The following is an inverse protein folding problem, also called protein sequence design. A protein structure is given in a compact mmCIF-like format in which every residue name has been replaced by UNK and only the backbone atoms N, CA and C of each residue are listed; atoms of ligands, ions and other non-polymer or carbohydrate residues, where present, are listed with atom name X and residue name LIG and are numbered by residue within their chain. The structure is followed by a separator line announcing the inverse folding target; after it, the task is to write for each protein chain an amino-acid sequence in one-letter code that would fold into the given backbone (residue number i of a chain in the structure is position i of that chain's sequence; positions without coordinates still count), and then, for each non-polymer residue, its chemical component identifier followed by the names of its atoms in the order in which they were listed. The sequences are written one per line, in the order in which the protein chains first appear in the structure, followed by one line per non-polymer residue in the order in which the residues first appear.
data_IF_229387583018
#
_entry.id   IF_229387583018
#
_cell.length_a   1.000
_cell.length_b   1.000
_cell.length_c   1.000
_cell.angle_alpha   90.00
_cell.angle_beta   90.00
_cell.angle_gamma   90.00
#
_symmetry.space_group_name_H-M   'P 1'
#
loop_
_entity.id
_entity.type
_entity.pdbx_description
1 polymer ?
#
# COMPACT_ATOMS: atom_id res chain seq x y z
N UNK A 1 30.75 9.49 -43.88
CA UNK A 1 30.73 9.87 -42.74
C UNK A 1 29.13 10.55 -42.68
N UNK A 2 28.16 9.45 -41.45
CA UNK A 2 26.53 10.30 -41.20
C UNK A 2 26.80 9.97 -39.88
N UNK A 3 25.96 11.20 -39.50
CA UNK A 3 25.22 11.63 -38.43
C UNK A 3 23.91 11.66 -38.36
N UNK A 4 22.77 11.16 -38.18
CA UNK A 4 21.32 11.18 -38.37
C UNK A 4 20.80 11.74 -37.67
N UNK A 5 19.54 12.70 -37.71
CA UNK A 5 18.70 13.22 -36.68
C UNK A 5 17.81 12.51 -35.42
N UNK A 6 17.82 13.77 -34.19
CA UNK A 6 16.94 12.95 -33.39
C UNK A 6 15.77 13.21 -33.79
N UNK A 7 14.75 12.53 -33.69
CA UNK A 7 13.68 12.60 -33.92
C UNK A 7 12.55 13.34 -32.41
N UNK A 8 12.58 14.31 -32.36
CA UNK A 8 11.54 14.83 -30.92
C UNK A 8 9.71 14.56 -31.99
N UNK A 9 9.24 13.22 -30.97
CA UNK A 9 8.15 12.94 -31.08
C UNK A 9 7.30 14.27 -29.69
N UNK A 10 6.28 14.90 -30.51
CA UNK A 10 5.39 15.35 -29.96
C UNK A 10 4.53 15.17 -29.73
N UNK A 11 3.64 15.02 -28.31
CA UNK A 11 2.27 14.65 -27.76
C UNK A 11 1.25 15.23 -28.38
N UNK A 12 0.63 14.66 -29.15
CA UNK A 12 -0.57 15.52 -29.61
C UNK A 12 -2.00 15.23 -28.51
N UNK A 13 -2.14 16.60 -28.35
CA UNK A 13 -3.35 16.55 -27.32
C UNK A 13 -4.42 16.34 -28.41
N UNK A 14 -5.54 15.88 -27.51
CA UNK A 14 -7.13 15.41 -27.76
C UNK A 14 -7.89 16.36 -27.63
N UNK A 15 -8.07 17.49 -28.39
CA UNK A 15 -9.45 18.35 -28.30
C UNK A 15 -10.25 17.46 -28.47
N UNK A 16 -11.72 18.05 -27.39
CA UNK A 16 -12.67 17.35 -27.62
C UNK A 16 -13.54 18.36 -28.51
N UNK A 17 -14.54 17.62 -29.60
CA UNK A 17 -15.29 18.61 -30.98
C UNK A 17 -16.54 17.64 -30.87
N UNK A 18 -17.68 17.86 -29.94
CA UNK A 18 -18.89 17.52 -30.69
C UNK A 18 -19.63 17.40 -31.81
N UNK A 19 -20.19 16.52 -31.94
CA UNK A 19 -21.03 16.44 -32.73
C UNK A 19 -22.29 14.97 -32.76
N UNK A 20 -23.22 14.98 -32.49
CA UNK A 20 -24.09 14.18 -32.57
C UNK A 20 -24.76 12.87 -33.92
N UNK A 21 -24.88 11.82 -33.26
CA UNK A 21 -25.76 11.36 -33.97
C UNK A 21 -25.62 9.36 -33.94
N UNK A 22 -26.53 8.76 -33.08
CA UNK A 22 -27.65 7.45 -33.44
C UNK A 22 -26.51 6.65 -34.16
N UNK A 23 -26.50 5.34 -32.94
CA UNK A 23 -26.89 4.01 -33.37
C UNK A 23 -26.64 3.15 -31.82
N UNK A 24 -27.26 1.70 -31.82
CA UNK A 24 -26.85 0.94 -30.89
C UNK A 24 -26.24 0.05 -30.49
N UNK A 25 -26.07 -0.83 -29.37
CA UNK A 25 -25.83 -1.86 -29.58
C UNK A 25 -24.42 -2.24 -28.87
N UNK A 26 -23.86 -3.23 -28.05
CA UNK A 26 -23.76 -4.33 -27.68
C UNK A 26 -22.27 -4.62 -27.15
N UNK A 27 -22.11 -4.21 -26.01
CA UNK A 27 -21.19 -5.55 -25.32
C UNK A 27 -19.72 -5.08 -24.96
N UNK A 28 -19.50 -4.07 -24.55
CA UNK A 28 -18.13 -3.89 -23.61
C UNK A 28 -18.00 -4.01 -22.02
N UNK A 29 -17.58 -5.08 -21.78
CA UNK A 29 -17.34 -5.25 -20.09
C UNK A 29 -16.64 -3.76 -19.56
N UNK A 30 -17.66 -3.11 -19.05
CA UNK A 30 -17.34 -2.00 -18.54
C UNK A 30 -16.05 -2.03 -17.14
N UNK A 31 -15.06 -1.90 -17.43
CA UNK A 31 -14.35 -2.00 -16.15
C UNK A 31 -14.89 -1.08 -15.21
N UNK A 32 -14.98 -1.46 -13.78
CA UNK A 32 -15.95 -1.17 -13.03
C UNK A 32 -15.07 0.21 -12.50
N UNK A 33 -15.68 1.23 -12.70
CA UNK A 33 -16.06 2.57 -12.29
C UNK A 33 -15.55 2.94 -11.07
N UNK A 34 -14.01 3.72 -11.38
CA UNK A 34 -12.82 4.09 -10.38
C UNK A 34 -14.23 4.10 -9.10
N UNK A 35 -14.58 4.32 -8.21
CA UNK A 35 -15.45 4.89 -7.31
C UNK A 35 -14.86 6.36 -6.89
N UNK A 36 -15.81 7.86 -6.85
CA UNK A 36 -15.19 8.89 -6.92
C UNK A 36 -14.63 9.16 -5.16
N UNK A 37 -14.16 8.07 -4.87
CA UNK A 37 -13.63 8.06 -3.39
C UNK A 37 -12.21 8.27 -3.33
N UNK A 38 -11.34 9.26 -4.04
CA UNK A 38 -10.74 10.01 -4.03
C UNK A 38 -10.65 11.12 -2.71
N UNK A 39 -9.72 11.90 -2.55
CA UNK A 39 -10.30 13.02 -1.36
C UNK A 39 -10.61 14.37 -2.48
N UNK A 40 -11.10 15.28 -1.73
CA UNK A 40 -11.49 16.45 -2.35
C UNK A 40 -10.56 17.22 -3.07
N UNK A 41 -10.94 17.86 -4.04
CA UNK A 41 -10.31 19.06 -4.64
C UNK A 41 -9.78 20.14 -3.66
N UNK A 42 -8.67 20.57 -3.39
CA UNK A 42 -7.76 21.07 -2.31
C UNK A 42 -8.35 22.70 -2.60
N UNK A 43 -8.91 23.51 -1.83
CA UNK A 43 -8.81 25.16 -1.99
C UNK A 43 -7.72 25.98 -2.47
N UNK A 44 -7.46 26.75 -3.15
CA UNK A 44 -6.34 27.44 -2.97
C UNK A 44 -5.16 27.99 -1.87
N UNK A 45 -6.33 28.32 -1.25
CA UNK A 45 -5.23 28.71 0.63
C UNK A 45 -4.80 27.50 1.15
N UNK A 46 -5.36 26.08 0.70
CA UNK A 46 -4.75 24.84 1.36
C UNK A 46 -3.64 24.36 0.73
N UNK A 47 -3.48 25.07 -0.85
CA UNK A 47 -2.73 25.02 -1.81
C UNK A 47 -1.52 25.27 -1.31
N UNK A 48 -1.39 26.69 -1.25
CA UNK A 48 -0.54 27.26 -0.81
C UNK A 48 0.47 27.51 0.59
N UNK A 49 -0.74 27.17 1.67
CA UNK A 49 -0.29 26.34 2.98
C UNK A 49 0.27 25.24 2.90
N UNK A 50 -0.07 24.62 1.79
CA UNK A 50 0.77 22.72 1.46
C UNK A 50 2.29 23.27 0.92
N UNK A 51 2.47 24.56 -0.04
CA UNK A 51 3.88 24.26 -0.46
C UNK A 51 4.93 25.04 0.55
N UNK A 52 3.82 25.76 1.27
CA UNK A 52 4.81 26.27 2.39
C UNK A 52 5.45 25.68 3.42
N UNK A 53 4.45 24.54 4.22
CA UNK A 53 4.72 23.81 5.11
C UNK A 53 5.88 22.35 4.12
N UNK A 54 5.58 22.17 2.70
CA UNK A 54 6.99 21.59 1.90
C UNK A 54 7.79 22.07 2.25
N UNK A 55 8.06 23.45 1.85
CA UNK A 55 9.79 23.89 2.13
C UNK A 55 9.98 23.78 3.33
N UNK A 56 9.38 24.00 4.38
CA UNK A 56 9.12 24.21 5.72
C UNK A 56 10.25 22.73 6.14
N UNK A 57 9.24 21.62 5.81
CA UNK A 57 9.95 20.06 6.12
C UNK A 57 11.12 20.05 5.28
N UNK A 58 11.23 20.66 3.65
CA UNK A 58 12.70 20.40 2.95
C UNK A 58 13.59 20.39 3.82
N UNK A 59 13.56 22.46 4.22
CA UNK A 59 14.66 22.85 5.20
C UNK A 59 14.95 22.07 6.19
N UNK A 60 14.12 21.48 7.38
CA UNK A 60 14.23 20.46 8.16
C UNK A 60 15.13 19.12 7.71
N UNK A 61 14.45 18.85 6.50
CA UNK A 61 15.10 17.62 5.99
C UNK A 61 16.18 17.78 5.57
N UNK A 62 17.02 18.78 5.62
CA UNK A 62 18.43 19.10 5.46
C UNK A 62 19.04 19.18 6.44
N UNK A 63 19.01 19.88 7.52
CA UNK A 63 18.87 20.18 8.55
C UNK A 63 19.34 18.64 9.56
N UNK A 64 18.59 18.06 9.19
CA UNK A 64 18.09 16.97 10.02
C UNK A 64 18.63 15.61 9.10
N UNK A 65 19.29 15.77 8.20
CA UNK A 65 20.10 14.90 7.14
C UNK A 65 18.68 14.02 6.72
N UNK A 66 17.50 14.19 6.58
CA UNK A 66 15.98 13.20 6.49
C UNK A 66 16.84 12.29 5.09
N UNK A 67 17.21 11.22 4.76
CA UNK A 67 17.49 10.12 4.11
C UNK A 67 19.13 9.95 4.42
N UNK A 68 19.57 10.37 4.39
CA UNK A 68 21.66 10.01 4.58
C UNK A 68 21.29 8.69 5.56
N UNK A 69 20.65 8.39 6.45
CA UNK A 69 20.41 6.96 7.52
C UNK A 69 20.37 5.77 6.47
N UNK A 70 21.16 5.65 5.46
CA UNK A 70 20.99 4.40 4.87
C UNK A 70 21.61 3.12 6.03
N UNK A 71 22.25 3.58 6.68
CA UNK A 71 23.37 2.70 7.15
C UNK A 71 22.43 1.99 8.38
N UNK A 72 21.23 2.61 8.76
CA UNK A 72 20.40 1.87 10.23
C UNK A 72 21.50 2.31 11.70
N UNK A 73 22.50 3.07 11.51
CA UNK A 73 23.32 3.43 12.44
C UNK A 73 22.44 5.25 12.83
N UNK A 74 21.95 4.83 14.04
CA UNK A 74 21.34 6.26 14.62
C UNK A 74 22.15 7.52 14.60
N UNK A 75 21.98 8.95 14.37
CA UNK A 75 22.20 10.02 14.24
C UNK A 75 23.36 10.02 15.47
N UNK A 76 24.44 10.44 15.19
CA UNK A 76 25.08 10.13 16.51
C UNK A 76 24.90 11.49 17.71
N UNK A 77 24.05 12.42 17.32
CA UNK A 77 23.62 13.42 18.38
C UNK A 77 22.19 13.90 17.18
N UNK A 78 21.34 12.95 18.26
CA UNK A 78 19.39 13.31 17.98
C UNK A 78 19.33 13.35 19.62
N UNK A 79 20.06 13.68 20.40
CA UNK A 79 19.47 14.57 21.40
C UNK A 79 19.61 15.91 21.43
N UNK A 80 20.60 16.45 20.65
CA UNK A 80 20.92 17.57 20.10
C UNK A 80 19.78 18.57 19.62
N UNK A 81 19.37 17.50 18.56
CA UNK A 81 18.12 18.24 17.75
C UNK A 81 16.21 17.92 18.14
N UNK A 82 16.49 17.17 19.47
CA UNK A 82 15.11 16.98 19.86
C UNK A 82 14.30 18.34 19.96
N UNK A 83 14.30 19.31 20.65
CA UNK A 83 13.85 20.59 20.42
C UNK A 83 13.45 20.82 19.06
N UNK A 84 13.92 20.84 17.58
CA UNK A 84 13.71 21.05 16.27
C UNK A 84 12.78 20.27 15.96
N UNK A 85 13.13 18.70 16.50
CA UNK A 85 12.01 17.59 15.75
C UNK A 85 10.80 17.83 16.92
N UNK A 86 10.68 18.03 17.75
CA UNK A 86 9.35 18.53 18.68
C UNK A 86 8.50 19.51 17.95
N UNK A 87 9.44 20.71 17.54
CA UNK A 87 8.88 21.80 17.08
C UNK A 87 8.35 22.10 15.57
N UNK A 88 8.88 20.52 15.05
CA UNK A 88 8.23 20.36 13.44
C UNK A 88 6.72 19.36 13.97
N UNK A 89 7.20 18.59 14.51
CA UNK A 89 5.91 17.65 15.50
C UNK A 89 4.61 18.21 15.53
N UNK A 90 4.88 19.40 16.11
CA UNK A 90 3.81 20.42 16.95
C UNK A 90 3.01 21.16 15.34
N UNK A 91 4.33 22.03 14.53
CA UNK A 91 4.20 22.72 13.20
C UNK A 91 3.06 21.09 12.57
N UNK A 92 3.37 20.55 12.41
CA UNK A 92 2.48 19.44 11.55
C UNK A 92 1.13 18.99 12.06
N UNK A 93 1.07 19.02 13.36
CA UNK A 93 -0.33 19.03 13.64
C UNK A 93 -1.83 19.11 13.53
N UNK A 94 -2.58 18.29 12.45
CA UNK A 94 -3.69 19.19 11.94
C UNK A 94 -2.94 19.59 10.56
N UNK A 95 -2.16 19.69 10.07
CA UNK A 95 -1.66 19.68 8.66
C UNK A 95 -1.63 18.70 8.00
N UNK A 96 -0.95 17.72 8.30
CA UNK A 96 -0.44 16.05 7.41
C UNK A 96 -1.37 16.40 6.74
N UNK A 97 -3.11 16.24 6.52
CA UNK A 97 -3.59 15.89 5.25
C UNK A 97 -3.11 16.72 4.27
N UNK A 98 -2.44 18.00 4.29
CA UNK A 98 -1.81 18.98 3.29
C UNK A 98 -0.98 18.76 2.58
N UNK A 99 0.03 17.71 3.35
CA UNK A 99 1.20 17.25 3.15
C UNK A 99 0.62 15.25 2.49
N UNK A 100 0.20 14.84 2.63
CA UNK A 100 -0.51 13.31 2.04
C UNK A 100 -0.95 13.60 0.95
N UNK A 101 -1.69 14.58 0.20
CA UNK A 101 -1.78 14.90 -1.19
C UNK A 101 -1.05 15.68 -1.89
N UNK A 102 0.32 16.19 -1.61
CA UNK A 102 1.08 16.71 -2.10
C UNK A 102 2.36 15.46 -2.38
N UNK A 103 2.49 15.59 -3.59
CA UNK A 103 3.66 14.89 -3.97
C UNK A 103 4.92 15.04 -3.52
N UNK A 104 5.31 16.32 -3.02
CA UNK A 104 6.58 16.39 -2.43
C UNK A 104 6.73 16.69 -0.80
N UNK A 105 5.96 16.82 -0.28
CA UNK A 105 5.33 16.68 1.07
C UNK A 105 5.23 15.30 1.36
N UNK A 106 4.39 15.03 0.64
CA UNK A 106 4.20 13.00 1.11
C UNK A 106 5.54 12.61 1.30
N UNK A 107 6.57 12.58 0.13
CA UNK A 107 7.68 12.25 0.05
C UNK A 107 8.73 12.55 1.39
N UNK A 108 8.75 13.89 2.05
CA UNK A 108 8.99 14.89 3.13
C UNK A 108 8.79 13.95 4.30
N UNK A 109 7.33 13.66 4.60
CA UNK A 109 6.62 13.07 5.03
C UNK A 109 7.43 11.37 5.61
N UNK A 110 7.10 10.84 4.50
CA UNK A 110 7.99 9.49 4.94
C UNK A 110 9.13 9.08 5.09
N UNK A 111 10.11 10.68 5.11
CA UNK A 111 11.71 10.38 5.24
C UNK A 111 11.71 11.16 6.41
N UNK A 112 10.48 11.68 7.24
CA UNK A 112 10.52 11.98 8.92
C UNK A 112 9.37 11.05 9.28
N UNK A 113 9.12 10.10 8.92
CA UNK A 113 8.32 8.77 9.76
C UNK A 113 9.40 7.91 10.15
N UNK A 114 10.33 7.32 9.10
CA UNK A 114 11.54 6.73 8.81
C UNK A 114 12.29 7.32 9.91
N UNK A 115 12.60 8.43 9.55
CA UNK A 115 14.26 9.37 10.72
C UNK A 115 13.31 8.39 12.27
N UNK A 116 12.48 9.08 12.70
CA UNK A 116 11.86 8.91 13.96
C UNK A 116 12.04 7.47 14.41
N UNK A 117 11.90 6.82 13.83
CA UNK A 117 11.65 5.15 13.18
C UNK A 117 13.52 4.51 13.60
N UNK A 118 14.49 4.87 12.73
CA UNK A 118 15.77 4.52 12.70
C UNK A 118 16.70 5.65 13.91
N UNK A 119 16.01 6.46 15.03
CA UNK A 119 16.96 7.14 15.88
C UNK A 119 15.93 7.10 17.15
N UNK A 120 15.09 5.66 17.18
CA UNK A 120 14.44 5.40 18.48
C UNK A 120 13.82 6.46 19.08
N UNK A 121 13.12 7.46 18.40
CA UNK A 121 11.90 8.26 18.83
C UNK A 121 10.74 7.90 18.91
N UNK A 122 10.21 6.37 19.92
CA UNK A 122 9.47 5.91 19.71
C UNK A 122 7.75 6.32 20.24
N UNK A 123 8.11 7.51 20.90
CA UNK A 123 6.71 8.28 21.19
C UNK A 123 6.03 8.93 19.90
N UNK A 124 7.42 9.97 19.54
CA UNK A 124 6.87 10.76 18.13
C UNK A 124 6.66 9.90 17.42
N UNK A 125 7.33 8.81 16.98
CA UNK A 125 6.67 7.94 16.19
C UNK A 125 5.47 7.67 15.68
N UNK A 126 4.90 7.31 17.33
CA UNK A 126 3.64 6.78 17.40
C UNK A 126 2.64 7.82 17.35
N UNK A 127 2.81 8.88 18.02
CA UNK A 127 1.93 10.13 18.19
C UNK A 127 1.90 10.51 16.82
N UNK A 128 3.07 10.94 15.54
CA UNK A 128 2.70 11.39 14.39
C UNK A 128 2.02 9.66 13.50
N UNK A 129 2.08 8.88 14.00
CA UNK A 129 1.97 7.75 12.54
C UNK A 129 0.20 7.88 13.10
N UNK A 130 -0.34 7.74 14.83
CA UNK A 130 -1.67 7.60 15.04
C UNK A 130 -2.87 8.74 13.84
N UNK A 131 -2.28 10.44 13.48
CA UNK A 131 -2.67 10.98 12.87
C UNK A 131 -2.59 10.51 11.78
N UNK A 132 -1.96 10.21 10.76
CA UNK A 132 -1.65 9.90 9.75
C UNK A 132 -2.75 8.63 9.30
N UNK A 133 -2.82 7.98 10.40
CA UNK A 133 -3.58 6.52 10.03
C UNK A 133 -5.30 7.39 10.47
N UNK A 134 -5.54 8.01 11.24
CA UNK A 134 -7.04 8.68 11.14
C UNK A 134 -7.58 9.11 9.51
N UNK A 135 -6.09 9.46 8.77
CA UNK A 135 -6.71 10.17 8.21
C UNK A 135 -7.03 9.22 6.71
N UNK A 136 -8.22 8.24 6.57
CA UNK A 136 -9.06 7.13 5.56
C UNK A 136 -9.31 7.31 4.54
N UNK A 137 -9.30 9.07 3.88
CA UNK A 137 -9.56 9.75 2.51
C UNK A 137 -8.31 8.91 1.73
N UNK A 138 -6.83 9.21 2.62
CA UNK A 138 -5.79 9.07 2.09
C UNK A 138 -5.66 7.21 1.53
N UNK A 139 -5.99 6.63 1.98
CA UNK A 139 -6.02 5.39 1.56
C UNK A 139 -6.14 4.90 -0.14
N UNK A 140 -6.79 5.69 -0.58
CA UNK A 140 -7.02 5.43 -2.05
C UNK A 140 -6.40 6.59 -3.20
N UNK A 141 -5.74 7.54 -1.76
CA UNK A 141 -4.56 8.32 -2.91
C UNK A 141 -3.17 7.89 -3.50
N UNK A 142 -2.83 8.15 -4.32
CA UNK A 142 -1.50 7.85 -4.80
C UNK A 142 -0.28 8.45 -4.65
N UNK A 143 -0.22 9.53 -3.50
CA UNK A 143 0.79 9.81 -2.86
C UNK A 143 0.45 9.71 -1.11
N UNK A 144 -0.53 10.26 -0.53
CA UNK A 144 -1.16 9.77 1.11
C UNK A 144 -0.94 8.07 1.31
N UNK A 145 -1.21 7.54 0.49
CA UNK A 145 -1.26 5.54 0.48
C UNK A 145 0.02 5.23 1.16
N UNK A 146 1.40 5.60 0.44
CA UNK A 146 2.41 5.39 0.66
C UNK A 146 3.09 6.12 2.17
N UNK A 147 2.40 7.29 2.67
CA UNK A 147 2.50 7.34 3.44
C UNK A 147 2.10 6.42 4.51
N UNK A 148 0.90 6.37 4.83
CA UNK A 148 -0.02 5.23 5.06
C UNK A 148 0.92 3.89 5.45
N UNK A 149 1.24 3.53 4.39
CA UNK A 149 2.06 2.33 4.05
C UNK A 149 3.55 1.97 4.97
N UNK A 150 3.98 3.69 4.67
CA UNK A 150 5.57 3.43 5.73
C UNK A 150 5.23 4.20 7.06
N UNK A 151 3.93 4.56 7.62
CA UNK A 151 3.35 4.43 8.89
C UNK A 151 3.56 3.39 9.62
N UNK A 152 2.79 2.33 8.54
CA UNK A 152 2.66 0.93 9.33
C UNK A 152 3.53 0.35 9.19
N UNK A 153 4.64 0.02 7.95
CA UNK A 153 5.91 -0.25 8.37
C UNK A 153 6.96 -0.22 9.39
N UNK A 154 6.55 1.11 10.07
CA UNK A 154 7.50 1.23 10.84
C UNK A 154 7.15 1.15 12.32
N UNK A 155 5.85 1.01 12.41
CA UNK A 155 5.44 0.54 13.83
C UNK A 155 5.80 -0.73 14.35
N UNK A 156 6.12 -1.73 13.19
CA UNK A 156 6.45 -3.39 13.40
C UNK A 156 7.52 -2.67 14.95
N UNK A 157 8.05 -1.98 14.86
CA UNK A 157 9.55 -2.11 16.09
C UNK A 157 8.73 -1.36 17.22
N UNK A 158 7.40 -1.28 17.28
CA UNK A 158 6.54 -1.08 18.34
C UNK A 158 5.45 -1.45 18.87
N UNK A 159 5.47 -2.91 18.35
CA UNK A 159 4.66 -4.28 18.53
C UNK A 159 4.36 -4.25 20.27
N UNK A 160 5.05 -3.91 20.66
CA UNK A 160 4.72 -3.97 22.21
C UNK A 160 3.96 -3.24 22.89
N UNK A 161 3.90 -2.15 22.39
CA UNK A 161 3.69 -1.03 22.36
C UNK A 161 1.49 -0.91 22.93
N UNK A 162 1.24 -1.12 23.70
CA UNK A 162 -0.27 -0.85 23.53
C UNK A 162 -1.11 0.07 22.45
N UNK A 163 -0.54 0.83 22.74
CA UNK A 163 -1.23 1.99 22.22
C UNK A 163 -1.09 1.69 20.12
N UNK A 164 0.04 1.09 19.85
CA UNK A 164 -0.02 0.83 18.64
C UNK A 164 -0.82 -0.48 18.41
N UNK A 165 -0.88 -1.49 19.43
CA UNK A 165 -2.17 -2.90 18.58
C UNK A 165 -3.25 -2.18 18.51
N UNK A 166 -3.79 -0.80 19.79
CA UNK A 166 -5.45 -0.38 19.28
C UNK A 166 -5.04 0.32 18.39
N UNK A 167 -4.07 1.17 17.99
CA UNK A 167 -4.42 1.67 16.12
C UNK A 167 -4.25 0.24 15.15
N UNK A 168 -3.65 -0.63 15.19
CA UNK A 168 -3.67 -1.83 13.95
C UNK A 168 -4.51 -2.13 14.52
N UNK A 169 -5.51 -2.77 15.52
CA UNK A 169 -6.51 -3.15 15.60
C UNK A 169 -7.95 -2.22 14.71
N UNK A 170 -7.72 -0.75 15.04
CA UNK A 170 -8.71 -0.12 14.41
C UNK A 170 -8.32 0.02 13.03
N UNK A 171 -7.42 0.30 12.71
CA UNK A 171 -7.24 0.18 11.06
C UNK A 171 -7.54 -1.55 10.55
N UNK A 172 -7.24 -2.36 11.38
CA UNK A 172 -8.19 -4.06 10.48
C UNK A 172 -9.62 -3.65 10.59
N UNK A 173 -9.82 -3.45 11.64
CA UNK A 173 -11.58 -3.02 11.59
C UNK A 173 -11.91 -2.11 10.56
N UNK A 174 -11.50 -1.22 10.03
CA UNK A 174 -11.67 -0.28 8.85
C UNK A 174 -11.39 -1.10 7.63
N UNK A 175 -10.73 -1.89 7.83
CA UNK A 175 -9.94 -2.45 6.27
C UNK A 175 -11.31 -3.39 6.06
N UNK A 176 -11.90 -4.41 7.26
CA UNK A 176 -12.80 -5.26 7.35
C UNK A 176 -14.10 -4.72 7.31
N UNK A 177 -14.37 -3.75 6.96
CA UNK A 177 -15.52 -2.70 7.40
C UNK A 177 -15.67 -2.25 5.44
N UNK A 178 -14.54 -2.10 5.28
CA UNK A 178 -14.24 -1.26 3.40
C UNK A 178 -13.58 -2.38 2.66
N UNK A 179 -13.61 -3.70 2.81
CA UNK A 179 -12.99 -4.89 2.26
C UNK A 179 -13.28 -4.89 0.87
N UNK A 180 -14.48 -4.93 0.66
CA UNK A 180 -14.97 -4.72 -1.11
C UNK A 180 -14.59 -3.51 -1.94
N UNK A 181 -14.05 -2.57 -1.42
CA UNK A 181 -13.61 -1.32 -2.05
C UNK A 181 -12.31 -1.55 -2.18
N UNK A 182 -11.98 -1.31 -0.72
CA UNK A 182 -10.28 -1.43 -0.72
C UNK A 182 -9.45 -3.12 -1.67
N UNK A 183 -10.27 -4.05 -1.43
CA UNK A 183 -9.22 -4.78 -2.38
C UNK A 183 -8.86 -5.12 -3.65
N UNK A 184 -9.71 -3.95 -4.75
CA UNK A 184 -9.68 -3.48 -5.73
C UNK A 184 -8.91 -2.27 -6.36
N UNK A 185 -8.99 -1.48 -5.32
CA UNK A 185 -7.86 -0.27 -5.54
C UNK A 185 -6.74 -0.56 -5.57
N UNK A 186 -5.52 -0.41 -6.33
CA UNK A 186 -4.43 -0.53 -6.32
C UNK A 186 -3.45 0.37 -5.46
N UNK A 187 -3.81 1.12 -4.57
CA UNK A 187 -3.25 1.97 -3.28
C UNK A 187 -3.43 1.32 -2.53
N UNK A 188 -4.90 1.11 -2.37
CA UNK A 188 -4.99 0.33 -0.70
C UNK A 188 -4.96 -0.61 -0.51
N UNK A 189 -4.80 -1.72 -2.03
CA UNK A 189 -3.69 -2.77 -1.55
C UNK A 189 -2.89 -3.22 -0.65
N UNK A 190 -1.94 -1.96 -1.21
CA UNK A 190 -0.78 -1.88 -0.80
C UNK A 190 -0.57 -1.50 0.74
N UNK A 191 -1.33 -0.48 1.28
CA UNK A 191 -1.99 -0.54 2.60
C UNK A 191 -2.33 -1.71 3.17
N UNK A 192 -3.19 -2.70 2.83
CA UNK A 192 -3.53 -4.17 3.21
C UNK A 192 -2.37 -4.75 3.19
N UNK A 193 -1.60 -4.80 2.81
CA UNK A 193 0.11 -5.45 2.40
C UNK A 193 0.83 -5.44 3.27
N UNK A 194 0.86 -4.09 3.79
CA UNK A 194 2.30 -3.79 4.60
C UNK A 194 1.34 -3.88 6.13
N UNK A 195 -0.02 -3.71 6.41
CA UNK A 195 -0.47 -4.30 7.40
C UNK A 195 -0.36 -5.45 7.88
N UNK A 196 -0.65 -6.18 6.77
CA UNK A 196 -0.50 -8.07 6.84
C UNK A 196 0.91 -8.22 7.42
N UNK A 197 2.20 -7.48 7.05
CA UNK A 197 3.63 -7.91 6.92
C UNK A 197 3.86 -7.38 8.55
N UNK A 198 3.29 -5.91 9.03
CA UNK A 198 3.62 -5.81 10.06
C UNK A 198 2.85 -6.42 11.46
N UNK A 199 1.83 -6.82 11.01
CA UNK A 199 1.20 -7.68 12.03
C UNK A 199 1.30 -9.31 12.04
N UNK A 200 2.14 -9.65 11.13
CA UNK A 200 3.18 -10.85 10.98
C UNK A 200 4.42 -10.88 11.45
N UNK A 201 4.92 -9.55 12.18
CA UNK A 201 6.30 -8.91 12.74
C UNK A 201 7.17 -8.59 11.44
N UNK A 202 6.88 -8.65 10.63
CA UNK A 202 8.34 -8.60 9.35
C UNK A 202 8.79 -7.05 9.44
N UNK A 203 9.89 -7.13 9.13
CA UNK A 203 10.73 -5.99 9.05
C UNK A 203 10.76 -5.65 7.70
N UNK A 204 9.50 -4.61 6.92
CA UNK A 204 9.39 -4.33 5.68
C UNK A 204 10.70 -3.49 5.19
N UNK A 205 11.70 -3.80 3.87
CA UNK A 205 12.75 -3.23 3.41
C UNK A 205 12.37 -1.73 3.16
N UNK A 206 12.71 -0.63 3.61
CA UNK A 206 12.99 0.66 2.74
C UNK A 206 12.17 0.69 1.46
N UNK A 207 11.61 1.51 0.89
CA UNK A 207 11.13 1.66 -0.44
C UNK A 207 12.00 2.33 -1.24
N UNK A 208 12.78 3.14 -0.89
CA UNK A 208 13.44 4.42 -1.40
C UNK A 208 13.87 4.11 -2.59
N UNK A 209 13.60 5.45 -3.72
CA UNK A 209 13.78 5.39 -4.90
C UNK A 209 15.26 4.72 -5.25
N UNK A 210 16.22 5.52 -4.12
CA UNK A 210 17.60 5.04 -5.02
C UNK A 210 17.73 3.63 -4.96
N UNK A 211 17.15 2.79 -4.21
CA UNK A 211 17.41 0.71 -4.49
C UNK A 211 16.55 0.52 -5.79
N UNK A 212 15.85 1.42 -6.38
CA UNK A 212 15.35 0.63 -7.91
C UNK A 212 16.57 -0.17 -8.47
N UNK A 213 17.44 0.66 -8.64
CA UNK A 213 18.71 0.01 -9.14
C UNK A 213 19.37 -1.14 -9.00
N UNK A 214 19.22 -1.64 -7.76
CA UNK A 214 19.92 -2.94 -7.20
C UNK A 214 18.88 -4.00 -7.35
N UNK A 215 17.27 -3.51 -7.41
CA UNK A 215 16.97 -4.17 -7.63
C UNK A 215 16.51 -4.80 -9.18
N UNK A 216 16.77 -4.43 -10.10
CA UNK A 216 16.35 -4.54 -11.40
C UNK A 216 17.66 -5.61 -11.63
N UNK A 217 18.82 -5.32 -11.10
CA UNK A 217 19.94 -5.94 -11.56
C UNK A 217 19.84 -7.38 -10.95
N UNK A 218 19.05 -7.52 -9.37
CA UNK A 218 18.82 -8.58 -8.63
C UNK A 218 17.70 -9.32 -9.54
N UNK A 219 16.73 -8.68 -9.87
CA UNK A 219 15.73 -9.46 -10.82
C UNK A 219 16.33 -9.71 -12.16
N UNK A 220 17.26 -8.85 -12.72
CA UNK A 220 17.38 -9.41 -13.89
C UNK A 220 18.89 -10.90 -13.94
N UNK A 221 19.12 -11.31 -12.91
CA UNK A 221 19.45 -12.45 -12.85
C UNK A 221 18.73 -13.65 -12.01
N UNK A 222 17.67 -13.43 -11.47
CA UNK A 222 16.19 -14.34 -11.04
C UNK A 222 15.68 -15.03 -12.00
N UNK A 223 15.61 -14.05 -13.27
CA UNK A 223 14.34 -14.51 -14.36
C UNK A 223 15.80 -15.43 -15.21
N UNK A 224 17.09 -15.48 -14.92
CA UNK A 224 17.69 -16.56 -15.38
C UNK A 224 17.88 -17.99 -14.59
N UNK A 225 17.19 -17.94 -13.87
CA UNK A 225 17.06 -19.29 -12.53
C UNK A 225 15.57 -20.28 -12.57
N UNK A 226 14.46 -19.44 -13.10
CA UNK A 226 13.14 -19.92 -13.09
C UNK A 226 12.94 -20.01 -12.00
N UNK A 227 13.36 -19.17 -10.85
CA UNK A 227 13.06 -19.40 -9.24
C UNK A 227 11.80 -17.76 -9.24
N UNK A 228 11.16 -16.90 -10.37
CA UNK A 228 11.18 -15.60 -9.98
C UNK A 228 9.79 -16.23 -9.58
N UNK A 229 9.00 -16.80 -9.37
CA UNK A 229 7.35 -16.96 -9.12
C UNK A 229 6.67 -17.01 -7.74
N UNK A 230 7.60 -17.12 -6.77
CA UNK A 230 7.68 -17.05 -5.43
C UNK A 230 7.13 -15.95 -4.63
N UNK A 231 6.06 -15.65 -4.16
CA UNK A 231 5.46 -14.27 -3.00
C UNK A 231 7.07 -14.12 -1.82
N UNK A 232 7.90 -13.00 -2.10
CA UNK A 232 8.95 -13.38 -1.06
C UNK A 232 8.53 -12.73 -0.28
N UNK A 233 8.76 -12.84 1.31
CA UNK A 233 8.42 -12.23 2.68
C UNK A 233 10.09 -11.43 2.74
N UNK A 234 9.73 -10.74 3.39
CA UNK A 234 11.12 -10.10 4.12
C UNK A 234 12.25 -10.47 4.94
N UNK A 235 13.19 -10.76 4.75
CA UNK A 235 14.17 -11.91 5.44
C UNK A 235 14.31 -11.43 6.96
N UNK A 236 13.65 -10.45 7.61
CA UNK A 236 13.81 -10.26 8.80
C UNK A 236 12.51 -10.14 9.71
N UNK A 237 12.19 -10.81 10.24
CA UNK A 237 11.14 -10.77 11.31
C UNK A 237 11.41 -10.89 13.01
N UNK A 238 10.52 -10.51 13.11
CA UNK A 238 10.67 -10.05 14.85
C UNK A 238 9.46 -11.60 15.42
N UNK A 239 10.21 -11.80 16.56
CA UNK A 239 9.23 -12.84 17.28
C UNK A 239 7.80 -12.74 17.57
N UNK A 240 7.48 -10.88 18.00
CA UNK A 240 6.28 -10.40 18.07
C UNK A 240 5.34 -10.20 17.20
N UNK A 241 4.80 -10.79 17.49
CA UNK A 241 3.46 -10.28 16.06
C UNK A 241 2.16 -11.03 16.24
N UNK A 242 1.14 -11.03 15.46
CA UNK A 242 -0.47 -11.40 15.53
C UNK A 242 -0.99 -12.08 14.26
N UNK A 243 0.10 -12.95 13.28
CA UNK A 243 -0.67 -13.58 11.91
C UNK A 243 -2.32 -13.82 12.22
N UNK A 244 -2.91 -13.92 13.29
CA UNK A 244 -4.42 -14.63 13.42
C UNK A 244 -4.52 -13.39 12.75
N UNK A 245 -4.62 -12.16 13.02
CA UNK A 245 -5.32 -10.94 12.29
C UNK A 245 -5.58 -11.26 10.88
N UNK A 246 -3.86 -11.52 10.03
CA UNK A 246 -4.52 -11.91 8.69
C UNK A 246 -5.25 -12.53 8.39
N UNK A 247 -5.12 -13.80 9.20
CA UNK A 247 -6.40 -14.83 9.08
C UNK A 247 -7.97 -14.48 8.94
N UNK A 248 -8.17 -13.45 9.90
CA UNK A 248 -9.35 -12.58 10.16
C UNK A 248 -9.42 -11.92 8.59
N UNK A 249 -8.64 -10.69 8.23
CA UNK A 249 -8.69 -10.32 6.87
C UNK A 249 -9.01 -11.27 5.67
N UNK A 250 -8.03 -12.14 5.48
CA UNK A 250 -8.78 -13.22 4.29
C UNK A 250 -10.35 -14.27 4.49
N UNK A 251 -10.46 -14.59 6.13
CA UNK A 251 -11.73 -14.92 6.14
C UNK A 251 -12.84 -14.02 5.84
N UNK A 252 -12.99 -12.45 6.17
CA UNK A 252 -13.66 -11.59 6.25
C UNK A 252 -13.93 -11.43 4.16
N UNK A 253 -12.20 -11.62 3.96
CA UNK A 253 -12.67 -11.80 2.29
C UNK A 253 -13.62 -12.42 1.52
N UNK A 254 -13.73 -13.86 1.97
CA UNK A 254 -14.26 -14.91 1.58
C UNK A 254 -15.91 -14.73 1.67
N UNK A 255 -16.21 -13.92 3.20
CA UNK A 255 -17.50 -13.92 3.10
C UNK A 255 -18.31 -12.37 3.49
N UNK A 256 -17.23 -11.50 2.77
CA UNK A 256 -17.78 -10.42 2.43
C UNK A 256 -18.47 -10.16 1.06
N UNK A 257 -18.17 -11.16 -0.08
CA UNK A 257 -19.06 -11.53 -1.22
C UNK A 257 -20.14 -12.16 -0.90
N UNK A 258 -20.87 -12.23 0.47
CA UNK A 258 -21.90 -12.94 0.65
C UNK A 258 -22.51 -11.39 0.67
N UNK A 259 -23.23 -11.22 -0.52
CA UNK A 259 -24.68 -10.16 -0.32
C UNK A 259 -25.68 -10.80 0.80
N UNK A 260 -25.50 -10.35 1.60
CA UNK A 260 -26.86 -10.98 2.40
C UNK A 260 -28.35 -10.40 2.12
N UNK A 261 -29.26 -11.41 1.31
CA UNK A 261 -30.47 -11.50 1.16
C UNK A 261 -30.55 -12.45 -0.13
N UNK A 262 -29.47 -12.58 -1.05
CA UNK A 262 -30.00 -13.28 -2.10
C UNK A 262 -29.22 -13.74 -3.34
N UNK A 263 -27.82 -14.34 -2.20
CA UNK A 263 -26.36 -14.16 -3.67
C UNK A 263 -26.19 -15.80 -3.62
N UNK A 264 -25.87 -15.91 -5.23
CA UNK A 264 -25.95 -17.07 -5.89
C UNK A 264 -24.60 -17.23 -5.71
N UNK A 265 -24.27 -18.73 -4.88
CA UNK A 265 -23.19 -19.46 -4.41
C UNK A 265 -21.64 -18.44 -5.92
N UNK A 266 -22.70 -19.37 -7.29
CA UNK A 266 -22.13 -18.86 -8.04
C UNK A 266 -21.24 -17.55 -8.32
N UNK A 267 -21.97 -16.41 -8.03
CA UNK A 267 -21.61 -15.02 -8.32
C UNK A 267 -20.73 -14.84 -6.71
N UNK A 268 -20.46 -15.33 -6.06
CA UNK A 268 -19.61 -15.50 -5.01
C UNK A 268 -17.83 -15.79 -5.71
N UNK A 269 -18.41 -16.86 -5.64
CA UNK A 269 -17.36 -17.69 -6.44
C UNK A 269 -16.28 -17.16 -7.68
N UNK A 270 -17.52 -16.69 -8.40
CA UNK A 270 -16.94 -15.75 -9.65
C UNK A 270 -16.02 -14.41 -9.30
N UNK A 271 -16.30 -13.59 -8.32
CA UNK A 271 -15.71 -12.62 -7.71
C UNK A 271 -14.21 -12.83 -7.01
N UNK A 272 -14.34 -14.26 -5.98
CA UNK A 272 -13.10 -14.47 -5.35
C UNK A 272 -11.82 -14.78 -6.45
N UNK A 273 -12.41 -15.41 -7.71
CA UNK A 273 -11.47 -16.08 -9.26
C UNK A 273 -11.13 -15.01 -9.68
N UNK A 274 -12.45 -13.74 -9.88
CA UNK A 274 -11.56 -12.38 -10.19
C UNK A 274 -10.38 -11.93 -9.38
N UNK A 275 -10.50 -11.80 -8.46
CA UNK A 275 -9.90 -11.39 -7.50
C UNK A 275 -8.34 -11.87 -7.26
N UNK A 276 -8.20 -13.12 -7.29
CA UNK A 276 -7.26 -13.86 -7.45
C UNK A 276 -6.71 -13.86 -9.07
N UNK A 277 -7.30 -13.06 -10.06
CA UNK A 277 -6.90 -12.82 -11.34
C UNK A 277 -6.28 -11.49 -11.20
N UNK A 278 -6.98 -10.66 -10.87
CA UNK A 278 -6.47 -9.27 -10.29
C UNK A 278 -5.28 -8.60 -9.85
N UNK A 279 -4.39 -7.55 -10.96
CA UNK A 279 -3.10 -8.10 -11.18
C UNK A 279 -2.68 -6.94 -9.51
N UNK A 280 -3.11 -6.43 -8.84
CA UNK A 280 -3.19 -5.96 -7.27
C UNK A 280 -4.26 -6.75 -6.14
N UNK A 281 -5.10 -7.15 -6.35
CA UNK A 281 -5.53 -8.18 -5.33
C UNK A 281 -5.03 -9.43 -5.39
N UNK A 282 -4.42 -10.53 -6.41
CA UNK A 282 -4.20 -11.64 -6.37
C UNK A 282 -2.71 -11.60 -5.21
N UNK A 283 -1.88 -10.53 -5.19
CA UNK A 283 -0.90 -10.73 -4.65
C UNK A 283 -1.07 -10.16 -2.95
N UNK A 284 -2.02 -9.07 -2.59
CA UNK A 284 -2.28 -8.98 -1.34
C UNK A 284 -3.44 -10.36 -0.95
N UNK A 285 -3.83 -10.96 -1.53
CA UNK A 285 -4.47 -12.90 -1.49
C UNK A 285 -3.61 -13.73 -0.75
N UNK A 286 -2.62 -13.58 -1.66
CA UNK A 286 -1.39 -14.29 -1.84
C UNK A 286 -0.25 -14.30 -0.44
N UNK A 287 -0.63 -13.13 -0.08
CA UNK A 287 0.37 -12.53 0.96
C UNK A 287 -0.39 -12.59 2.21
N UNK A 288 -1.98 -12.74 2.44
CA UNK A 288 -2.47 -12.75 3.76
C UNK A 288 -2.67 -14.25 3.98
N UNK A 289 -2.72 -15.15 2.44
CA UNK A 289 -2.55 -16.76 2.76
C UNK A 289 -1.53 -17.11 3.47
N UNK A 290 -0.75 -16.69 2.99
CA UNK A 290 1.09 -17.05 3.66
C UNK A 290 1.34 -17.13 4.38
N UNK A 291 1.07 -15.22 5.28
CA UNK A 291 1.26 -15.09 6.63
C UNK A 291 0.41 -15.57 7.64
N UNK A 292 -0.93 -15.62 7.36
CA UNK A 292 -2.36 -15.46 8.22
C UNK A 292 -2.58 -17.50 8.33
N UNK A 293 -1.72 -18.16 7.30
CA UNK A 293 -2.44 -19.91 7.61
C UNK A 293 -3.97 -20.03 7.89
N UNK A 294 -4.83 -19.38 7.09
CA UNK A 294 -5.99 -19.67 6.96
C UNK A 294 -6.62 -21.03 6.97
N UNK A 295 -7.91 -21.38 7.70
CA UNK A 295 -8.00 -22.66 7.60
C UNK A 295 -8.79 -22.92 6.15
N UNK A 296 -8.78 -24.73 6.34
CA UNK A 296 -8.95 -25.22 4.79
C UNK A 296 -10.12 -24.90 4.31
N UNK A 297 -11.58 -24.61 5.23
CA UNK A 297 -12.60 -24.04 4.80
C UNK A 297 -12.28 -22.53 4.02
N UNK A 298 -11.45 -21.80 4.56
CA UNK A 298 -11.24 -20.45 4.01
C UNK A 298 -10.68 -20.87 2.53
N UNK A 299 -9.87 -21.60 2.58
CA UNK A 299 -9.20 -22.52 1.13
C UNK A 299 -9.53 -22.76 0.17
N UNK A 300 -11.40 -23.92 0.73
CA UNK A 300 -12.11 -24.59 -0.01
C UNK A 300 -13.15 -23.33 -0.74
N UNK A 301 -13.39 -21.79 -0.06
CA UNK A 301 -14.14 -20.68 -0.07
C UNK A 301 -13.65 -20.27 -2.08
N UNK A 302 -12.07 -20.41 -1.54
CA UNK A 302 -11.40 -19.64 -2.59
C UNK A 302 -11.15 -20.37 -3.74
N UNK A 303 -10.53 -21.53 -3.44
CA UNK A 303 -10.66 -22.58 -4.33
C UNK A 303 -11.65 -22.73 -5.21
N UNK A 304 -12.98 -23.05 -4.75
CA UNK A 304 -14.48 -23.51 -5.14
C UNK A 304 -14.29 -24.68 -6.17
N UNK A 305 -14.96 -24.56 -6.71
CA UNK A 305 -15.24 -26.26 -7.93
C UNK A 305 -13.87 -26.28 -8.97
N UNK A 306 -14.21 -27.22 -9.53
CA UNK A 306 -13.03 -27.87 -10.51
C UNK A 306 -12.63 -26.51 -11.85
N UNK A 307 -13.86 -25.93 -12.23
CA UNK A 307 -13.95 -24.90 -13.09
C UNK A 307 -13.18 -23.50 -12.68
N UNK A 308 -13.52 -23.09 -11.21
CA UNK A 308 -13.17 -22.06 -10.58
C UNK A 308 -10.95 -22.79 -10.93
N UNK A 309 -11.26 -23.98 -10.17
CA UNK A 309 -9.23 -23.84 -10.66
C UNK A 309 -8.95 -24.18 -11.64
N UNK A 310 -9.46 -24.47 -12.91
CA UNK A 310 -9.07 -24.96 -14.11
C UNK A 310 -9.15 -23.18 -14.90
N UNK A 311 -9.83 -22.08 -14.44
CA UNK A 311 -9.59 -20.70 -14.87
C UNK A 311 -8.59 -20.22 -13.91
N UNK A 312 -8.38 -20.28 -12.84
CA UNK A 312 -7.57 -20.10 -12.09
C UNK A 312 -5.63 -20.39 -12.79
N UNK A 313 -5.98 -21.56 -13.21
CA UNK A 313 -4.71 -22.24 -13.51
C UNK A 313 -4.22 -21.33 -15.05
N UNK A 314 -5.67 -20.92 -15.78
CA UNK A 314 -5.40 -20.13 -17.57
C UNK A 314 -4.87 -19.18 -16.96
N UNK A 315 -4.80 -17.97 -16.27
CA UNK A 315 -4.40 -17.16 -15.80
C UNK A 315 -2.79 -16.90 -15.16
N UNK A 316 -1.91 -15.92 -15.38
CA UNK A 316 -0.68 -15.65 -14.70
C UNK A 316 -0.76 -15.82 -13.08
N UNK A 317 -1.86 -14.62 -12.79
CA UNK A 317 -1.46 -14.30 -11.64
C UNK A 317 -3.04 -15.11 -10.93
N UNK A 318 -3.40 -15.87 -11.37
CA UNK A 318 -4.51 -17.20 -10.95
C UNK A 318 -3.42 -18.31 -10.76
N UNK A 319 -2.87 -18.64 -11.46
CA UNK A 319 -1.88 -19.99 -11.25
C UNK A 319 -0.98 -19.53 -10.22
N UNK A 320 -0.41 -18.67 -10.25
CA UNK A 320 0.46 -17.80 -8.93
C UNK A 320 0.09 -18.13 -7.68
N UNK A 321 -1.84 -17.36 -7.68
CA UNK A 321 -2.42 -17.59 -6.18
C UNK A 321 -2.54 -19.10 -5.54
N UNK A 322 -2.41 -20.35 -6.75
CA UNK A 322 -2.50 -21.23 -6.74
C UNK A 322 -1.70 -22.02 -6.06
N UNK A 323 -0.45 -21.75 -6.63
CA UNK A 323 0.92 -22.60 -5.94
C UNK A 323 0.86 -21.92 -4.51
N UNK A 324 0.50 -20.60 -4.09
CA UNK A 324 0.46 -20.05 -2.65
C UNK A 324 -0.61 -20.96 -1.62
N UNK A 325 -1.60 -21.47 -2.28
CA UNK A 325 -2.38 -22.38 -2.00
C UNK A 325 -2.56 -23.90 -1.59
N UNK A 326 -1.66 -24.03 -2.44
CA UNK A 326 -1.43 -25.89 -1.96
C UNK A 326 0.19 -26.05 -1.53
N UNK A 327 0.42 -25.07 -1.62
CA UNK A 327 2.28 -25.10 -0.65
C UNK A 327 2.28 -25.46 0.52
#
# INVERSE_FOLDING_TARGET
MARGGRNRRKSVGYQQQQDDDTRNDDNTTAAPRRNETGPPARSLAAKEKAKDLTSYLRSVGEVLKLGEASSGEPLADVTANLPMIAAVLEELKGQEGLLLQDQTGSKHLQRLVRFLKNNNLGEELVDLCSRLLEKTDMYYDQYGSHVVQEAVACLVAQLDNEQVWSMLKTLVKYIIENFSDMVWDACATHIIRSLALTLAGYVQPSTSSNKKKKKKQQQQNAAASGRDTALTLPSHKLEKGAPTYCSKLIAKLCGCLDSVETGDESQQQQQLSELCEHPSSSVTIQLLATVGSPSEGVFKSILGDADSIRRLMSSGPGSRSLEVFIA
#
